data_IF_230686504988
#
_entry.id   IF_230686504988
#
_cell.length_a   1.000
_cell.length_b   1.000
_cell.length_c   1.000
_cell.angle_alpha   90.00
_cell.angle_beta   90.00
_cell.angle_gamma   90.00
#
_symmetry.space_group_name_H-M   'P 1'
#
loop_
_entity.id
_entity.type
_entity.pdbx_description
1 polymer ?
#
# COMPACT_ATOMS: atom_id res chain seq x y z
N UNK A 1 3.55 -18.70 -7.63
CA UNK A 1 2.83 -18.20 -6.90
C UNK A 1 3.42 -17.49 -5.47
N UNK A 2 3.48 -18.35 -4.70
CA UNK A 2 3.77 -18.55 -3.26
C UNK A 2 5.03 -17.16 -3.07
N UNK A 3 6.01 -16.71 -3.68
CA UNK A 3 7.16 -16.29 -3.66
C UNK A 3 6.39 -14.79 -3.79
N UNK A 4 5.62 -14.77 -5.19
CA UNK A 4 5.60 -13.60 -5.23
C UNK A 4 3.99 -12.81 -3.90
N UNK A 5 3.75 -14.19 -3.43
CA UNK A 5 2.25 -13.89 -2.16
C UNK A 5 3.22 -13.48 -1.08
N UNK A 6 4.41 -13.75 -0.65
CA UNK A 6 5.87 -14.04 0.25
C UNK A 6 5.73 -12.53 -0.05
N UNK A 7 6.20 -12.16 -1.06
CA UNK A 7 6.67 -10.41 -1.20
C UNK A 7 5.50 -9.58 -0.78
N UNK A 8 4.28 -9.62 -1.41
CA UNK A 8 3.49 -8.81 -0.87
C UNK A 8 3.22 -9.01 0.62
N UNK A 9 3.10 -9.80 1.13
CA UNK A 9 2.94 -10.22 2.67
C UNK A 9 4.08 -9.24 3.24
N UNK A 10 5.60 -8.98 2.63
CA UNK A 10 6.38 -8.08 3.31
C UNK A 10 6.16 -6.97 3.03
N UNK A 11 5.57 -6.53 1.99
CA UNK A 11 5.21 -5.30 1.58
C UNK A 11 3.84 -4.77 2.43
N UNK A 12 3.32 -5.11 2.90
CA UNK A 12 1.88 -4.93 3.18
C UNK A 12 1.58 -6.11 4.40
N UNK A 13 2.20 -6.62 5.54
CA UNK A 13 1.94 -7.42 6.81
C UNK A 13 0.78 -6.73 7.26
N UNK A 14 0.18 -8.09 7.78
CA UNK A 14 -1.01 -8.03 8.78
C UNK A 14 -0.25 -7.84 10.00
N UNK A 15 -0.70 -6.88 10.94
CA UNK A 15 0.11 -6.43 11.94
C UNK A 15 -0.91 -6.22 13.43
N UNK A 16 -0.95 -7.12 14.11
CA UNK A 16 -1.76 -7.29 15.64
C UNK A 16 -1.90 -5.61 16.19
N UNK A 17 -2.87 -5.13 16.68
CA UNK A 17 -3.13 -3.62 16.68
C UNK A 17 -3.78 -4.36 18.28
N UNK A 18 -3.12 -3.69 19.40
CA UNK A 18 -3.82 -3.44 20.92
C UNK A 18 -5.02 -2.61 20.88
N UNK A 19 -6.32 -2.78 20.99
CA UNK A 19 -7.01 -2.01 20.45
C UNK A 19 -7.74 -1.41 22.02
N UNK A 20 -7.45 -1.72 23.31
CA UNK A 20 -7.33 -1.18 24.24
C UNK A 20 -6.39 0.21 24.59
N UNK A 21 -5.26 -0.74 24.16
CA UNK A 21 -4.28 0.70 23.92
C UNK A 21 -4.54 1.82 22.99
N UNK A 22 -5.22 1.88 21.89
CA UNK A 22 -5.90 2.36 21.25
C UNK A 22 -6.92 3.62 21.75
N UNK A 23 -7.49 2.68 22.14
CA UNK A 23 -9.09 3.59 22.70
C UNK A 23 -9.05 4.15 23.82
N UNK A 24 -7.41 3.80 24.62
CA UNK A 24 -6.54 4.88 25.62
C UNK A 24 -6.16 5.71 25.43
N UNK A 25 -5.29 5.79 24.44
CA UNK A 25 -4.77 6.90 23.69
C UNK A 25 -5.56 7.43 23.31
N UNK A 26 -6.89 7.77 22.71
CA UNK A 26 -7.55 8.58 21.97
C UNK A 26 -8.49 9.37 22.98
N UNK A 27 -8.87 8.75 24.33
CA UNK A 27 -10.22 8.94 25.05
C UNK A 27 -9.01 10.27 26.25
N UNK A 28 -7.47 10.63 25.65
CA UNK A 28 -6.82 11.39 26.86
C UNK A 28 -7.02 12.75 25.83
N UNK A 29 -7.62 12.78 24.52
CA UNK A 29 -7.07 13.71 23.46
C UNK A 29 -8.71 14.46 23.38
N UNK A 30 -9.49 14.03 23.89
CA UNK A 30 -10.94 14.37 23.33
C UNK A 30 -12.04 14.57 24.06
N UNK A 31 -12.87 15.96 23.82
CA UNK A 31 -14.19 16.35 25.05
C UNK A 31 -14.75 15.64 24.41
N UNK A 32 -15.68 14.87 24.83
CA UNK A 32 -16.83 14.63 25.10
C UNK A 32 -18.59 14.21 24.29
N UNK A 33 -18.15 14.89 23.23
CA UNK A 33 -19.17 14.75 22.15
C UNK A 33 -19.46 13.78 20.96
N UNK A 34 -19.00 13.18 20.41
CA UNK A 34 -18.77 12.19 19.51
C UNK A 34 -18.48 10.66 19.41
N UNK A 35 -18.74 9.68 20.25
CA UNK A 35 -18.54 8.82 20.59
C UNK A 35 -18.87 7.16 19.66
N UNK A 36 -19.61 7.34 18.64
CA UNK A 36 -20.45 6.80 17.50
C UNK A 36 -19.56 6.86 16.28
N UNK A 37 -19.00 7.85 16.22
CA UNK A 37 -18.46 8.49 14.79
C UNK A 37 -16.76 7.77 14.74
N UNK A 38 -16.21 7.65 16.28
CA UNK A 38 -14.94 7.90 16.57
C UNK A 38 -14.70 6.14 16.82
N UNK A 39 -15.57 5.22 17.37
CA UNK A 39 -15.59 4.18 17.19
C UNK A 39 -15.82 3.38 16.33
N UNK A 40 -16.39 3.76 15.02
CA UNK A 40 -16.16 3.44 13.45
C UNK A 40 -14.96 3.54 12.60
N UNK A 41 -14.37 4.75 12.99
CA UNK A 41 -13.10 5.01 12.65
C UNK A 41 -11.97 3.95 13.29
N UNK A 42 -12.26 3.26 14.43
CA UNK A 42 -10.91 3.07 15.28
C UNK A 42 -11.76 1.28 14.56
N UNK A 43 -12.64 0.69 14.05
CA UNK A 43 -12.87 -0.61 13.33
C UNK A 43 -12.59 -0.34 12.13
N UNK A 44 -12.28 0.50 11.45
CA UNK A 44 -12.10 0.63 10.18
C UNK A 44 -10.26 0.89 9.89
N UNK A 45 -9.80 1.49 10.93
CA UNK A 45 -8.29 1.27 11.05
C UNK A 45 -7.56 -0.24 11.54
N UNK A 46 -8.78 -0.96 12.46
CA UNK A 46 -7.90 -1.90 13.23
C UNK A 46 -8.33 -3.12 12.01
N UNK A 47 -9.27 -3.03 10.90
CA UNK A 47 -9.95 -3.89 9.78
C UNK A 47 -8.46 -3.77 8.93
N UNK A 48 -8.19 -2.15 8.49
CA UNK A 48 -6.75 -2.32 7.77
C UNK A 48 -5.32 -2.72 8.39
N UNK A 49 -5.23 -2.86 9.52
CA UNK A 49 -4.12 -3.62 10.11
C UNK A 49 -3.99 -4.97 10.17
N UNK A 50 -5.65 -5.29 10.17
CA UNK A 50 -5.50 -7.20 9.71
C UNK A 50 -5.58 -7.40 8.38
N UNK A 51 -5.55 -6.81 7.64
CA UNK A 51 -5.34 -7.10 6.19
C UNK A 51 -4.04 -7.51 5.93
N UNK A 52 -3.69 -8.25 5.14
CA UNK A 52 -2.79 -8.54 4.23
C UNK A 52 -2.28 -8.42 2.79
N UNK A 53 -1.37 -7.93 2.22
CA UNK A 53 -1.26 -7.70 0.91
C UNK A 53 -0.78 -9.60 0.09
N UNK A 54 -0.58 -10.42 1.03
CA UNK A 54 -0.63 -11.50 0.63
C UNK A 54 -2.06 -12.41 -0.07
N UNK A 55 -3.27 -11.79 1.10
CA UNK A 55 -4.10 -12.22 0.43
C UNK A 55 -5.03 -12.17 -0.70
N UNK A 56 -5.88 -13.04 -0.75
CA UNK A 56 -6.36 -13.01 -2.39
C UNK A 56 -6.76 -12.03 -2.60
N UNK A 57 -7.49 -10.98 -3.27
CA UNK A 57 -6.98 -11.03 -4.99
C UNK A 57 -5.42 -10.97 -5.11
N UNK A 58 -5.42 -9.55 -4.04
CA UNK A 58 -3.90 -8.73 -4.35
C UNK A 58 -2.52 -9.46 -5.39
N UNK A 59 -1.75 -10.84 -4.89
CA UNK A 59 -1.10 -10.82 -5.65
C UNK A 59 -0.75 -11.38 -6.84
N UNK A 60 -2.47 -12.14 -7.30
CA UNK A 60 -3.45 -12.65 -8.41
C UNK A 60 -2.87 -11.01 -9.66
N UNK A 61 -3.79 -10.34 -9.20
CA UNK A 61 -3.57 -9.02 -9.79
C UNK A 61 -2.73 -8.42 -10.15
N UNK A 62 -1.78 -8.45 -9.35
CA UNK A 62 -0.19 -8.35 -9.02
C UNK A 62 0.36 -9.13 -10.44
N UNK A 63 0.01 -10.10 -10.18
CA UNK A 63 1.13 -10.74 -11.51
C UNK A 63 0.12 -10.67 -12.90
N UNK A 64 -1.07 -10.26 -12.89
CA UNK A 64 -1.46 -10.35 -14.09
C UNK A 64 -1.48 -8.90 -14.46
N UNK A 65 -0.96 -7.94 -14.10
CA UNK A 65 -0.43 -6.33 -14.21
C UNK A 65 0.91 -6.29 -14.60
N UNK A 66 1.31 -7.09 -13.86
CA UNK A 66 3.23 -7.48 -14.47
C UNK A 66 3.18 -8.06 -16.09
N UNK A 67 2.25 -8.87 -15.96
CA UNK A 67 1.82 -9.80 -17.36
C UNK A 67 1.71 -9.03 -19.00
N UNK A 68 0.32 -8.12 -18.47
CA UNK A 68 0.34 -7.28 -19.43
C UNK A 68 0.74 -5.81 -19.51
N UNK A 69 1.48 -5.56 -18.46
CA UNK A 69 1.82 -3.81 -18.72
C UNK A 69 3.43 -3.70 -18.46
N UNK A 70 4.00 -4.96 -17.85
CA UNK A 70 5.38 -4.82 -18.00
C UNK A 70 6.21 -4.88 -19.46
N UNK A 71 7.11 -4.08 -19.60
CA UNK A 71 8.46 -4.75 -20.79
C UNK A 71 8.46 -6.45 -20.71
N UNK A 72 8.74 -6.88 -21.79
CA UNK A 72 9.07 -8.48 -22.21
C UNK A 72 10.28 -8.09 -21.26
N UNK A 73 11.14 -7.70 -21.06
CA UNK A 73 12.99 -7.94 -20.11
C UNK A 73 12.40 -8.10 -18.66
N UNK A 74 11.57 -6.98 -18.38
CA UNK A 74 11.49 -6.97 -16.94
C UNK A 74 10.27 -8.21 -16.31
N UNK A 75 9.41 -8.24 -17.07
CA UNK A 75 8.60 -9.81 -17.22
C UNK A 75 9.22 -11.04 -16.90
N UNK A 76 10.40 -11.41 -18.07
CA UNK A 76 11.40 -12.56 -17.89
C UNK A 76 12.58 -11.90 -16.44
N UNK A 77 12.70 -10.95 -16.48
CA UNK A 77 13.87 -10.89 -15.55
C UNK A 77 13.00 -10.84 -13.69
N UNK A 78 12.29 -10.57 -13.55
CA UNK A 78 10.86 -10.91 -12.54
C UNK A 78 10.67 -12.50 -12.63
N UNK A 79 10.44 -13.22 -13.67
CA UNK A 79 10.31 -14.32 -13.70
C UNK A 79 11.43 -15.51 -13.17
N UNK A 80 12.80 -15.05 -13.77
CA UNK A 80 14.02 -15.71 -13.03
C UNK A 80 14.01 -15.40 -11.83
N UNK A 81 13.70 -14.43 -11.43
CA UNK A 81 13.85 -14.06 -9.77
C UNK A 81 12.97 -14.65 -8.79
N UNK A 82 11.79 -14.80 -9.55
CA UNK A 82 10.87 -15.15 -8.45
C UNK A 82 11.14 -16.67 -8.74
N UNK A 83 11.43 -17.11 -9.54
CA UNK A 83 12.02 -18.69 -10.05
C UNK A 83 13.27 -19.13 -8.80
N UNK A 84 14.26 -18.50 -8.90
CA UNK A 84 14.93 -18.28 -8.01
C UNK A 84 14.72 -18.74 -6.38
N UNK A 85 13.63 -17.42 -5.76
CA UNK A 85 13.13 -17.89 -4.77
C UNK A 85 12.45 -18.64 -4.32
N UNK A 86 11.75 -19.16 -5.39
CA UNK A 86 11.13 -20.62 -4.98
C UNK A 86 11.76 -21.83 -5.14
N UNK A 87 12.84 -21.89 -5.36
CA UNK A 87 14.05 -22.89 -5.29
C UNK A 87 15.18 -22.36 -3.70
N UNK A 88 14.80 -23.84 -3.60
CA UNK A 88 16.13 -23.84 -1.91
C UNK A 88 17.53 -23.14 -2.37
N UNK A 89 17.96 -23.26 -3.71
CA UNK A 89 19.19 -22.77 -3.69
C UNK A 89 19.42 -21.70 -4.58
N UNK A 90 18.43 -21.19 -5.12
CA UNK A 90 18.39 -20.07 -5.47
C UNK A 90 17.78 -19.12 -4.37
N UNK A 91 17.02 -19.32 -3.47
CA UNK A 91 17.11 -18.81 -2.84
C UNK A 91 18.44 -18.18 -1.70
N UNK A 92 18.94 -19.55 -1.46
CA UNK A 92 20.29 -18.99 -0.44
C UNK A 92 21.35 -18.34 -1.63
N UNK A 93 21.61 -18.61 -3.03
CA UNK A 93 21.92 -17.53 -3.61
C UNK A 93 21.80 -16.08 -3.80
N UNK A 94 20.65 -16.12 -4.01
CA UNK A 94 19.98 -14.72 -3.38
C UNK A 94 20.25 -14.01 -2.09
N UNK A 95 19.61 -14.68 -0.95
CA UNK A 95 19.36 -14.11 1.00
C UNK A 95 20.51 -14.14 1.40
N UNK A 96 21.58 -14.96 0.62
CA UNK A 96 22.80 -15.78 1.45
C UNK A 96 22.14 -16.74 2.56
N UNK A 97 22.85 -16.76 4.04
CA UNK A 97 22.77 -17.36 4.82
C UNK A 97 21.52 -17.21 6.14
N UNK A 98 21.13 -16.06 5.56
CA UNK A 98 19.57 -15.62 5.43
C UNK A 98 18.63 -16.87 5.81
N UNK A 99 18.55 -17.57 4.86
CA UNK A 99 17.70 -18.91 4.28
C UNK A 99 18.18 -20.08 5.61
N UNK A 100 19.39 -20.05 6.45
CA UNK A 100 19.48 -20.91 6.94
C UNK A 100 18.72 -21.50 8.46
N UNK A 101 17.90 -22.43 8.26
CA UNK A 101 16.95 -22.87 9.49
C UNK A 101 18.12 -23.61 10.26
N UNK A 102 17.77 -23.58 11.93
CA UNK A 102 18.20 -24.76 12.36
C UNK A 102 17.25 -26.39 12.65
N UNK A 103 16.48 -26.65 12.01
CA UNK A 103 15.51 -26.92 11.69
C UNK A 103 15.33 -27.72 10.25
N UNK A 104 15.43 -29.07 10.26
CA UNK A 104 15.29 -29.48 9.18
C UNK A 104 13.75 -29.09 7.97
N UNK A 105 13.91 -28.73 7.05
CA UNK A 105 14.83 -28.77 6.23
C UNK A 105 15.73 -27.44 6.19
N UNK A 106 17.18 -27.35 6.48
CA UNK A 106 18.46 -26.58 7.01
C UNK A 106 18.12 -24.81 5.60
N UNK A 107 18.17 -25.37 4.52
CA UNK A 107 17.29 -24.40 3.96
C UNK A 107 15.94 -24.40 3.66
N UNK A 108 15.43 -23.02 4.15
CA UNK A 108 14.19 -22.75 3.63
C UNK A 108 13.71 -22.28 2.69
N UNK A 109 13.12 -21.95 1.35
CA UNK A 109 12.49 -21.80 0.46
C UNK A 109 11.94 -19.98 0.85
N UNK A 110 12.00 -18.89 -0.27
CA UNK A 110 11.78 -17.61 0.18
C UNK A 110 9.72 -17.79 1.39
N UNK A 111 9.22 -18.30 0.49
CA UNK A 111 8.26 -18.75 1.05
C UNK A 111 8.12 -19.25 2.47
N UNK A 112 8.66 -20.00 2.93
CA UNK A 112 8.24 -21.14 4.05
C UNK A 112 9.09 -19.88 4.95
N UNK A 113 10.01 -18.88 4.92
CA UNK A 113 10.72 -18.29 6.39
C UNK A 113 9.66 -17.84 7.11
N UNK A 114 10.08 -16.96 8.16
CA UNK A 114 9.23 -15.80 9.04
C UNK A 114 9.66 -14.71 8.41
N UNK A 115 8.51 -13.60 8.77
CA UNK A 115 8.37 -12.82 8.15
C UNK A 115 9.42 -11.89 8.17
N UNK A 116 10.00 -11.70 9.24
CA UNK A 116 11.23 -11.05 9.67
C UNK A 116 12.46 -11.59 9.43
N UNK A 117 12.62 -12.16 8.88
CA UNK A 117 13.53 -12.92 7.54
C UNK A 117 13.37 -12.13 6.52
N UNK A 118 12.34 -12.52 5.86
CA UNK A 118 11.43 -12.24 4.33
C UNK A 118 11.67 -10.62 4.61
N UNK A 119 11.27 -9.75 5.02
CA UNK A 119 11.80 -8.41 5.43
C UNK A 119 12.99 -7.85 5.28
N UNK A 120 13.85 -8.29 6.03
CA UNK A 120 15.14 -8.04 6.01
C UNK A 120 16.01 -8.72 4.73
N UNK A 121 15.30 -9.79 4.07
CA UNK A 121 16.07 -9.98 2.51
C UNK A 121 15.46 -8.76 1.43
N UNK A 122 14.15 -8.54 1.69
CA UNK A 122 13.81 -7.53 0.54
C UNK A 122 14.03 -5.94 1.17
N UNK A 123 14.46 -5.73 2.50
CA UNK A 123 15.09 -4.56 2.87
C UNK A 123 16.75 -4.54 2.27
N UNK A 124 17.34 -5.38 2.09
CA UNK A 124 18.51 -5.70 1.88
C UNK A 124 18.75 -5.43 0.44
N UNK A 125 17.70 -6.39 -0.32
CA UNK A 125 17.41 -5.84 -1.89
C UNK A 125 17.34 -4.12 -1.96
N UNK A 126 16.30 -3.92 -1.90
CA UNK A 126 15.77 -2.28 -2.22
C UNK A 126 17.55 -0.98 -1.42
N UNK A 127 18.00 -1.57 -0.39
CA UNK A 127 19.27 -0.63 0.23
C UNK A 127 20.22 -1.03 -0.77
N UNK A 128 20.48 -1.57 -1.58
CA UNK A 128 21.49 -1.63 -2.45
C UNK A 128 22.07 -0.50 -3.13
N UNK A 129 23.27 -0.19 -3.35
CA UNK A 129 23.46 1.42 -3.66
C UNK A 129 23.10 1.66 -5.61
N UNK A 130 23.39 0.22 -6.28
CA UNK A 130 22.93 0.16 -7.64
C UNK A 130 21.43 -0.32 -8.10
N UNK A 131 21.38 -0.10 -8.76
CA UNK A 131 19.99 -0.43 -9.90
C UNK A 131 20.02 -2.08 -10.20
N UNK A 132 20.40 -2.69 -9.52
CA UNK A 132 20.80 -4.34 -9.81
C UNK A 132 19.25 -4.62 -10.12
N UNK A 133 19.56 -5.57 -11.24
CA UNK A 133 17.94 -6.41 -11.52
C UNK A 133 17.28 -6.74 -10.83
N UNK A 134 18.07 -6.98 -9.32
CA UNK A 134 17.53 -7.43 -7.65
C UNK A 134 16.61 -6.23 -7.38
N UNK A 135 16.95 -5.21 -7.25
CA UNK A 135 16.79 -3.80 -6.47
C UNK A 135 15.81 -3.64 -7.48
N UNK A 136 15.39 -3.75 -8.50
CA UNK A 136 14.34 -3.50 -9.96
C UNK A 136 13.27 -4.34 -9.61
N UNK A 137 13.12 -5.59 -9.34
CA UNK A 137 12.87 -6.55 -8.93
C UNK A 137 11.59 -6.32 -7.97
N UNK A 138 12.10 -5.93 -6.97
CA UNK A 138 11.25 -5.65 -5.25
C UNK A 138 10.86 -4.32 -5.41
N UNK A 139 11.25 -3.30 -5.88
CA UNK A 139 10.83 -2.01 -5.89
C UNK A 139 9.66 -2.22 -7.01
N UNK A 140 9.76 -3.24 -8.35
CA UNK A 140 8.60 -3.14 -9.11
C UNK A 140 7.47 -3.71 -8.47
N UNK A 141 7.62 -4.52 -7.61
CA UNK A 141 6.18 -5.67 -7.11
C UNK A 141 6.29 -4.92 -5.72
N UNK A 142 6.96 -3.95 -5.12
CA UNK A 142 6.24 -3.51 -4.46
C UNK A 142 5.72 -1.44 -4.24
N UNK A 143 6.00 -1.71 -5.88
CA UNK A 143 4.86 -0.25 -6.22
C UNK A 143 3.68 -0.73 -6.67
N UNK A 144 3.57 -2.18 -7.20
CA UNK A 144 2.45 -2.66 -8.02
C UNK A 144 1.35 -3.18 -6.95
N UNK A 145 2.29 -4.06 -6.09
CA UNK A 145 1.27 -4.71 -4.59
C UNK A 145 0.69 -3.56 -3.95
N UNK A 146 1.40 -2.10 -4.26
CA UNK A 146 0.51 -1.38 -3.25
C UNK A 146 -0.20 -0.56 -3.73
N UNK A 147 -0.44 -0.04 -5.49
CA UNK A 147 -1.22 -0.02 -6.17
C UNK A 147 -2.49 -0.47 -6.80
N UNK A 148 -2.07 -2.11 -6.37
CA UNK A 148 -3.48 -2.90 -6.60
C UNK A 148 -3.88 -2.83 -4.92
N UNK A 149 -3.52 -2.49 -4.12
CA UNK A 149 -3.94 -2.44 -2.98
C UNK A 149 -4.73 -1.63 -2.42
N UNK A 150 -4.23 -0.18 -2.78
CA UNK A 150 -5.29 1.30 -3.03
C UNK A 150 -6.05 1.65 -4.11
N UNK A 151 -6.10 1.02 -5.31
CA UNK A 151 -6.77 1.58 -5.97
C UNK A 151 -7.72 0.61 -6.56
N UNK A 152 -7.72 -1.36 -5.81
CA UNK A 152 -8.66 -2.04 -6.40
C UNK A 152 -10.04 -1.97 -5.53
N UNK A 153 -10.89 -2.37 -6.06
CA UNK A 153 -12.21 -1.68 -5.84
C UNK A 153 -12.81 -2.79 -5.98
N UNK A 154 -13.95 -3.16 -5.21
CA UNK A 154 -14.56 -4.22 -5.22
C UNK A 154 -16.12 -4.21 -5.77
N UNK A 155 -17.34 -4.58 -5.57
CA UNK A 155 -18.42 -4.65 -7.09
C UNK A 155 -19.13 -3.93 -6.61
N UNK A 156 -19.06 -3.12 -5.30
CA UNK A 156 -20.12 -1.72 -4.82
C UNK A 156 -19.14 -0.75 -5.04
N UNK A 157 -17.83 -0.78 -5.36
CA UNK A 157 -17.41 1.13 -5.79
C UNK A 157 -16.28 1.16 -4.65
N UNK A 158 -16.10 0.49 -3.40
CA UNK A 158 -15.46 0.76 -2.37
C UNK A 158 -14.14 -0.18 -2.03
N UNK A 159 -13.12 0.29 -1.49
CA UNK A 159 -11.67 -0.63 -0.97
C UNK A 159 -11.62 -0.10 0.86
N UNK A 160 -11.48 -1.73 0.72
CA UNK A 160 -11.04 -2.25 2.52
C UNK A 160 -10.06 -0.71 3.02
N UNK A 161 -9.68 -0.42 2.42
CA UNK A 161 -8.61 0.54 3.10
C UNK A 161 -8.87 1.81 3.49
N UNK A 162 -9.52 2.41 2.35
CA UNK A 162 -10.09 4.30 2.15
C UNK A 162 -10.44 4.43 3.16
N UNK A 163 -11.38 3.81 3.66
CA UNK A 163 -12.26 4.26 5.46
C UNK A 163 -10.96 4.37 6.52
N UNK A 164 -10.16 3.73 6.32
CA UNK A 164 -8.89 3.91 7.73
C UNK A 164 -7.89 4.85 7.58
N UNK A 165 -7.74 5.35 5.65
CA UNK A 165 -6.85 6.19 5.89
C UNK A 165 -7.83 7.55 5.16
N UNK A 166 -8.95 7.25 6.04
CA UNK A 166 -9.94 8.99 5.56
C UNK A 166 -10.23 9.39 4.58
N UNK A 167 -10.27 8.33 3.30
CA UNK A 167 -10.78 9.11 2.19
C UNK A 167 -11.93 8.23 2.42
N UNK A 168 -12.88 9.04 1.80
CA UNK A 168 -14.57 8.74 1.95
C UNK A 168 -14.85 8.73 0.50
N UNK A 169 -15.60 7.64 -0.28
CA UNK A 169 -16.00 8.24 -1.55
C UNK A 169 -17.34 8.58 -1.15
N UNK A 170 -17.56 10.50 -1.51
CA UNK A 170 -18.80 10.99 -1.81
C UNK A 170 -19.95 10.27 -2.97
N UNK A 171 -20.82 9.59 -1.96
CA UNK A 171 -21.63 9.05 -2.79
C UNK A 171 -22.52 10.39 -3.43
N UNK A 172 -22.73 10.08 -4.49
CA UNK A 172 -23.11 11.12 -5.77
C UNK A 172 -24.59 11.99 -4.88
N UNK A 173 -25.31 11.12 -4.12
CA UNK A 173 -25.99 12.01 -3.48
C UNK A 173 -25.49 13.21 -2.89
N UNK A 174 -24.26 14.04 -2.02
CA UNK A 174 -23.50 14.58 -2.00
C UNK A 174 -23.92 15.89 -3.12
N UNK A 175 -25.37 16.08 -3.24
CA UNK A 175 -25.96 17.34 -4.57
C UNK A 175 -24.38 18.26 -3.87
N UNK A 176 -23.94 18.61 -4.54
CA UNK A 176 -23.91 20.20 -4.56
C UNK A 176 -25.09 21.13 -4.13
N UNK A 177 -25.25 20.98 -2.89
CA UNK A 177 -26.12 22.18 -2.27
C UNK A 177 -24.93 22.75 -1.24
N UNK A 178 -24.53 23.78 -2.32
CA UNK A 178 -23.99 25.20 -1.93
C UNK A 178 -22.14 25.11 -2.36
N UNK A 179 -22.31 24.38 -3.52
CA UNK A 179 -20.92 25.03 -4.18
C UNK A 179 -21.43 26.17 -4.94
N UNK A 180 -21.53 27.08 -3.78
CA UNK A 180 -21.36 28.56 -4.60
C UNK A 180 -20.48 28.85 -5.72
N UNK A 181 -21.40 28.98 -7.09
CA UNK A 181 -20.68 29.32 -8.41
C UNK A 181 -19.27 30.05 -8.61
N UNK A 182 -18.65 30.40 -7.26
CA UNK A 182 -17.24 30.68 -7.63
C UNK A 182 -16.31 29.98 -8.10
N UNK A 183 -15.45 29.95 -8.77
CA UNK A 183 -14.12 29.26 -8.79
C UNK A 183 -13.24 29.46 -7.70
N UNK A 184 -12.76 28.02 -7.45
CA UNK A 184 -11.38 27.87 -6.23
C UNK A 184 -10.07 29.19 -5.97
N UNK A 185 -10.20 30.08 -7.23
CA UNK A 185 -9.00 31.14 -7.58
C UNK A 185 -9.48 32.57 -7.79
N UNK A 186 -11.18 31.99 -7.60
CA UNK A 186 -11.56 33.55 -7.88
C UNK A 186 -11.60 34.93 -7.23
N UNK A 187 -11.20 34.34 -5.80
CA UNK A 187 -10.87 35.57 -4.95
C UNK A 187 -9.72 36.41 -5.14
N UNK A 188 -8.91 35.77 -6.12
CA UNK A 188 -7.59 35.83 -6.42
C UNK A 188 -7.22 36.71 -7.47
N UNK A 189 -8.22 36.81 -8.62
CA UNK A 189 -7.69 37.15 -9.84
C UNK A 189 -9.04 38.34 -9.93
N UNK A 190 -8.28 39.40 -10.02
CA UNK A 190 -8.71 40.40 -10.52
C UNK A 190 -8.78 40.85 -12.22
N UNK A 191 -9.83 40.48 -12.70
CA UNK A 191 -10.42 41.22 -13.98
C UNK A 191 -10.57 42.59 -14.47
N UNK A 192 -9.43 42.89 -14.75
CA UNK A 192 -8.98 44.52 -15.53
C UNK A 192 -9.96 44.57 -16.28
N UNK A 193 -10.90 43.88 -16.63
CA UNK A 193 -11.76 44.78 -17.90
C UNK A 193 -13.39 44.78 -17.16
N UNK A 194 -12.99 45.08 -15.46
CA UNK A 194 -14.14 45.31 -14.80
C UNK A 194 -14.02 46.17 -13.61
N UNK A 195 -12.81 47.03 -13.69
CA UNK A 195 -12.07 47.77 -12.82
C UNK A 195 -11.84 48.82 -13.69
N UNK A 196 -11.74 50.12 -12.92
CA UNK A 196 -11.52 51.43 -13.36
C UNK A 196 -10.42 52.34 -12.40
N UNK A 197 -9.92 52.98 -12.70
CA UNK A 197 -8.42 53.54 -12.13
C UNK A 197 -8.63 54.48 -10.76
N UNK A 198 -10.14 54.59 -10.47
CA UNK A 198 -10.82 54.77 -8.45
C UNK A 198 -11.09 53.35 -8.31
N UNK A 199 -10.79 52.12 -8.67
CA UNK A 199 -10.96 51.02 -7.82
C UNK A 199 -9.62 50.00 -7.76
N UNK A 200 -8.73 50.53 -8.06
CA UNK A 200 -7.53 50.24 -8.27
C UNK A 200 -6.55 50.51 -7.28
N UNK A 201 -7.38 51.95 -6.89
CA UNK A 201 -5.99 52.44 -6.25
C UNK A 201 -5.89 51.74 -4.35
N UNK A 202 -4.67 51.41 -3.86
CA UNK A 202 -4.19 51.14 -2.98
C UNK A 202 -3.61 52.14 -1.36
#
# INVERSE_FOLDING_TARGET
MDSLTSICEVVLPSLPMDIDAMKKLKKEDQHDDDDDDDDISIKNVQSFFNISASQYPIPHEVAETILKRAVTEAVILIRVILWLLATRLGTLLICGLLCLSKEWPFINNFSSMSLDKREKIVQRGLNHKFLTPFRLTFAYIKVLCLFVFFSRVDENGDNPAWKAIGYVVSSSDEKTTNVTKKRPLEKGIIETMHENDSTLQQ
#
